data_IF_157939606356
#
_entry.id   IF_157939606356
#
_cell.length_a   1.000
_cell.length_b   1.000
_cell.length_c   1.000
_cell.angle_alpha   90.00
_cell.angle_beta   90.00
_cell.angle_gamma   90.00
#
_symmetry.space_group_name_H-M   'P 1'
#
loop_
_entity.id
_entity.type
_entity.pdbx_description
1 polymer ?
#
# COMPACT_ATOMS: atom_id res chain seq x y z
N UNK A 1 9.43 -20.17 13.05
CA UNK A 1 9.31 -18.68 12.72
C UNK A 1 8.19 -18.80 11.73
N UNK A 2 6.76 -18.79 12.12
CA UNK A 2 6.09 -19.12 10.65
C UNK A 2 5.71 -17.84 9.93
N UNK A 3 6.14 -17.52 8.41
CA UNK A 3 5.65 -17.20 7.51
C UNK A 3 4.76 -17.49 7.05
N UNK A 4 3.35 -17.26 7.93
CA UNK A 4 1.85 -17.68 7.26
C UNK A 4 1.72 -15.95 6.23
N UNK A 5 2.63 -15.45 5.12
CA UNK A 5 1.81 -14.26 4.55
C UNK A 5 2.83 -14.39 2.89
N UNK A 6 2.15 -14.10 1.81
CA UNK A 6 2.59 -14.03 1.06
C UNK A 6 3.52 -12.31 0.36
N UNK A 7 4.42 -12.37 -0.39
CA UNK A 7 4.77 -11.52 -0.62
C UNK A 7 4.18 -10.39 -0.85
N UNK A 8 2.73 -10.77 -1.22
CA UNK A 8 1.75 -9.62 -1.80
C UNK A 8 0.57 -9.16 -0.38
N UNK A 9 1.03 -9.89 0.24
CA UNK A 9 0.12 -9.83 1.49
C UNK A 9 0.86 -9.09 2.38
N UNK A 10 2.20 -9.04 2.58
CA UNK A 10 3.35 -8.82 3.46
C UNK A 10 3.86 -6.94 2.97
N UNK A 11 4.60 -7.04 1.39
CA UNK A 11 5.37 -5.99 0.95
C UNK A 11 4.26 -5.13 0.28
N UNK A 12 2.98 -5.53 -0.86
CA UNK A 12 2.37 -4.66 -1.76
C UNK A 12 1.41 -3.53 -0.62
N UNK A 13 1.00 -2.82 -1.26
CA UNK A 13 -0.09 -1.44 -0.42
C UNK A 13 -0.23 -1.11 -1.36
N UNK A 14 -1.89 -1.39 -1.09
CA UNK A 14 -2.80 -0.17 -1.62
C UNK A 14 -3.25 0.59 -1.49
N UNK A 15 -2.85 1.61 -2.11
CA UNK A 15 -3.49 3.03 -1.77
C UNK A 15 -4.82 3.72 -2.29
N UNK A 16 -5.44 4.34 -1.98
CA UNK A 16 -6.82 5.06 -3.26
C UNK A 16 -6.26 6.26 -3.43
N UNK A 17 -5.34 6.75 -2.79
CA UNK A 17 -4.90 7.86 -3.17
C UNK A 17 -4.18 7.92 -4.29
N UNK A 18 -3.35 6.95 -4.08
CA UNK A 18 -2.37 6.12 -5.49
C UNK A 18 -3.00 5.89 -6.74
N UNK A 19 -4.14 6.73 -7.38
CA UNK A 19 -4.89 6.90 -8.37
C UNK A 19 -4.79 8.08 -9.62
N UNK A 20 -5.39 7.37 -10.57
CA UNK A 20 -5.03 8.45 -11.75
C UNK A 20 -6.07 9.54 -11.63
N UNK A 21 -5.86 10.74 -12.02
CA UNK A 21 -6.79 11.79 -12.02
C UNK A 21 -8.21 11.69 -12.16
N UNK A 22 -8.50 10.95 -13.41
CA UNK A 22 -10.00 10.54 -13.45
C UNK A 22 -10.53 9.57 -12.41
N UNK A 23 -9.56 8.91 -11.64
CA UNK A 23 -9.98 8.05 -11.06
C UNK A 23 -10.33 8.50 -9.40
N UNK A 24 -9.66 9.68 -9.16
CA UNK A 24 -9.24 10.60 -7.79
C UNK A 24 -10.85 10.49 -6.67
N UNK A 25 -10.57 9.98 -5.33
CA UNK A 25 -11.52 9.36 -4.67
C UNK A 25 -12.74 10.94 -4.75
N UNK A 26 -13.95 10.39 -4.21
CA UNK A 26 -15.13 11.32 -4.73
C UNK A 26 -15.45 10.63 -2.96
N UNK A 27 -16.54 11.40 -2.67
CA UNK A 27 -16.80 11.48 -1.36
C UNK A 27 -16.67 11.45 -0.12
N UNK A 28 -17.09 11.68 1.06
CA UNK A 28 -16.47 11.86 2.41
C UNK A 28 -15.66 10.92 3.08
N UNK A 29 -16.34 9.56 2.97
CA UNK A 29 -15.45 8.50 3.14
C UNK A 29 -14.58 8.13 2.23
N UNK A 30 -14.45 8.08 1.31
CA UNK A 30 -13.48 7.81 0.33
C UNK A 30 -12.04 9.01 0.67
N UNK A 31 -12.44 10.24 0.58
CA UNK A 31 -11.39 11.32 1.12
C UNK A 31 -11.22 10.99 2.62
N UNK A 32 -11.70 10.36 3.39
CA UNK A 32 -11.21 10.37 4.70
C UNK A 32 -10.33 8.83 4.40
N UNK A 33 -10.43 8.01 3.70
CA UNK A 33 -9.70 6.74 3.95
C UNK A 33 -8.37 7.07 3.21
N UNK A 34 -8.13 8.49 2.74
CA UNK A 34 -7.26 8.91 1.99
C UNK A 34 -5.87 9.25 2.88
N UNK A 35 -5.95 9.92 4.18
CA UNK A 35 -6.01 10.11 5.16
C UNK A 35 -5.19 9.06 5.60
N UNK A 36 -6.09 8.39 6.28
CA UNK A 36 -6.38 7.17 7.47
C UNK A 36 -5.28 6.29 6.93
N UNK A 37 -4.81 5.89 5.27
CA UNK A 37 -3.96 5.13 4.58
C UNK A 37 -2.66 5.22 4.55
N UNK A 38 -2.63 6.76 4.42
CA UNK A 38 -0.91 7.44 5.06
C UNK A 38 -0.84 6.98 5.87
N UNK A 39 -1.28 7.43 7.34
CA UNK A 39 -1.05 6.94 8.60
C UNK A 39 -1.29 5.97 9.06
N UNK A 40 -1.82 4.90 8.70
CA UNK A 40 -1.23 3.59 8.74
C UNK A 40 -0.12 2.80 7.64
N UNK A 41 0.03 3.14 6.82
CA UNK A 41 1.18 2.92 5.55
C UNK A 41 2.32 3.23 5.90
N UNK A 42 2.60 4.54 7.02
CA UNK A 42 4.01 5.10 7.57
C UNK A 42 4.10 4.29 9.07
N UNK A 43 3.08 3.59 9.27
CA UNK A 43 2.95 3.14 10.78
C UNK A 43 3.57 2.08 10.19
N UNK A 44 3.04 0.73 9.25
CA UNK A 44 3.28 -0.53 9.26
C UNK A 44 4.76 -0.69 8.76
N UNK A 45 5.55 0.24 8.13
CA UNK A 45 6.42 0.88 7.47
C UNK A 45 7.51 0.47 8.80
N UNK A 46 7.11 1.39 9.31
CA UNK A 46 7.72 1.77 10.44
C UNK A 46 7.96 0.53 11.55
N UNK A 47 7.09 -0.31 11.57
CA UNK A 47 7.33 -1.27 12.35
C UNK A 47 7.53 -2.13 11.72
N UNK A 48 7.95 -2.94 10.71
CA UNK A 48 8.02 -3.68 9.83
C UNK A 48 9.77 -3.94 9.12
N UNK A 49 9.82 -2.06 9.54
CA UNK A 49 11.52 -2.12 9.13
C UNK A 49 11.74 -1.87 7.45
N UNK A 50 10.52 -2.14 6.43
CA UNK A 50 10.61 -1.54 5.11
C UNK A 50 10.52 -0.74 4.49
N UNK A 51 11.42 0.15 3.78
CA UNK A 51 11.53 0.92 2.88
C UNK A 51 9.99 1.47 1.93
N UNK A 52 9.61 2.20 1.49
CA UNK A 52 8.70 2.25 0.49
C UNK A 52 9.60 1.99 -0.85
N UNK A 53 8.92 1.15 -1.54
CA UNK A 53 9.22 0.58 -3.50
C UNK A 53 8.40 0.41 -4.27
N UNK A 54 7.91 1.25 -5.36
CA UNK A 54 6.92 0.88 -5.85
C UNK A 54 7.73 -0.27 -7.09
N UNK A 55 7.05 -1.37 -7.03
CA UNK A 55 7.10 -2.38 -8.52
C UNK A 55 7.40 -0.92 -9.79
N UNK A 56 8.15 -1.76 -10.65
CA UNK A 56 8.79 -0.88 -11.93
C UNK A 56 7.93 -1.41 -12.97
N UNK A 57 7.95 -3.24 -12.99
CA UNK A 57 7.81 -4.03 -13.68
C UNK A 57 6.90 -5.32 -13.30
N UNK A 58 6.26 -6.37 -14.09
CA UNK A 58 5.43 -7.72 -13.41
C UNK A 58 6.76 -8.34 -13.29
N UNK A 59 8.36 -8.32 -13.55
CA UNK A 59 9.31 -9.13 -13.42
C UNK A 59 9.88 -8.94 -12.05
N UNK A 60 9.53 -7.95 -11.38
CA UNK A 60 9.43 -7.86 -9.79
C UNK A 60 8.44 -8.25 -8.46
N UNK A 61 8.15 -8.95 -9.11
CA UNK A 61 6.96 -10.16 -8.54
C UNK A 61 7.41 -11.57 -8.18
N UNK A 62 7.20 -12.00 -7.45
CA UNK A 62 7.53 -13.44 -6.83
C UNK A 62 6.75 -14.24 -7.78
N UNK A 63 7.21 -15.12 -8.14
CA UNK A 63 6.54 -16.25 -8.74
C UNK A 63 5.28 -16.70 -7.91
#
# INVERSE_FOLDING_TARGET
MIHIGSFVDEDLSFCPAHSLVAHRPLGSISRARMHAYELLGRARRRENGRPRREPRSIDEMPA
#
